data_IF_221993465863
#
_entry.id   IF_221993465863
#
_cell.length_a   1.000
_cell.length_b   1.000
_cell.length_c   1.000
_cell.angle_alpha   90.00
_cell.angle_beta   90.00
_cell.angle_gamma   90.00
#
_symmetry.space_group_name_H-M   'P 1'
#
loop_
_entity.id
_entity.type
_entity.pdbx_description
1 polymer ?
#
# COMPACT_ATOMS: atom_id res chain seq x y z
N UNK A 1 -20.92 -16.44 -1.46
CA UNK A 1 -20.14 -15.47 -0.57
C UNK A 1 -20.81 -14.46 -0.20
N UNK A 2 -20.58 -14.08 1.09
CA UNK A 2 -21.56 -13.46 1.97
C UNK A 2 -21.00 -11.84 1.82
N UNK A 3 -21.97 -11.18 0.82
CA UNK A 3 -21.38 -9.79 1.13
C UNK A 3 -21.44 -9.12 2.50
N UNK A 4 -20.45 -8.68 2.76
CA UNK A 4 -20.19 -7.83 3.84
C UNK A 4 -19.98 -6.20 3.54
N UNK A 5 -21.33 -5.29 3.52
CA UNK A 5 -21.22 -4.24 3.34
C UNK A 5 -20.85 -2.87 3.83
N UNK A 6 -20.18 -3.41 5.51
CA UNK A 6 -19.27 -2.53 6.18
C UNK A 6 -17.95 -2.96 5.55
N UNK A 7 -17.44 -3.78 4.99
CA UNK A 7 -16.09 -4.19 4.29
C UNK A 7 -15.70 -3.07 3.27
N UNK A 8 -16.70 -3.05 2.33
CA UNK A 8 -16.50 -2.39 0.94
C UNK A 8 -17.09 -1.01 1.59
N UNK A 9 -17.39 -0.49 2.90
CA UNK A 9 -17.86 0.93 3.19
C UNK A 9 -16.56 1.27 4.17
N UNK A 10 -15.77 0.77 4.91
CA UNK A 10 -14.67 0.89 5.21
C UNK A 10 -13.15 0.48 4.35
N UNK A 11 -13.45 -0.01 3.13
CA UNK A 11 -12.42 0.22 1.79
C UNK A 11 -13.01 1.50 1.20
N UNK A 12 -13.31 2.13 1.02
CA UNK A 12 -13.47 3.27 0.35
C UNK A 12 -13.41 4.59 1.21
N UNK A 13 -13.72 4.31 2.46
CA UNK A 13 -13.51 5.17 3.51
C UNK A 13 -11.74 5.53 3.52
N UNK A 14 -10.77 4.27 3.85
CA UNK A 14 -9.74 4.16 3.69
C UNK A 14 -9.11 4.60 2.45
N UNK A 15 -9.65 4.27 1.77
CA UNK A 15 -9.13 5.28 0.07
C UNK A 15 -9.16 6.70 0.39
N UNK A 16 -10.08 7.06 0.86
CA UNK A 16 -10.25 8.59 1.04
C UNK A 16 -9.48 9.12 1.76
N UNK A 17 -9.11 8.49 3.05
CA UNK A 17 -8.06 8.81 3.93
C UNK A 17 -6.06 8.95 3.51
N UNK A 18 -6.39 8.30 2.22
CA UNK A 18 -5.20 7.63 2.00
C UNK A 18 -4.97 8.56 0.81
N UNK A 19 -5.55 9.30 0.24
CA UNK A 19 -5.92 10.16 -1.38
C UNK A 19 -5.59 11.24 -0.20
N UNK A 20 -6.53 11.58 0.73
CA UNK A 20 -6.44 12.94 1.53
C UNK A 20 -4.82 13.34 2.11
N UNK A 21 -4.32 12.07 2.93
CA UNK A 21 -3.09 11.94 3.82
C UNK A 21 -2.05 12.08 2.60
N UNK A 22 -2.05 11.36 1.19
CA UNK A 22 -0.96 11.53 0.42
C UNK A 22 -1.36 13.10 -0.08
N UNK A 23 -1.86 13.95 0.12
CA UNK A 23 -2.14 15.55 -0.83
C UNK A 23 -2.10 16.36 0.24
N UNK A 24 -2.06 15.95 1.45
CA UNK A 24 -2.09 16.94 2.43
C UNK A 24 -0.18 16.73 3.08
N UNK A 25 0.17 15.78 3.45
CA UNK A 25 1.14 15.39 3.39
C UNK A 25 2.43 16.07 2.19
N UNK A 26 1.87 15.97 0.98
CA UNK A 26 2.99 16.75 -0.23
C UNK A 26 2.94 18.21 0.06
N UNK A 27 1.66 18.80 0.73
CA UNK A 27 1.96 20.32 0.70
C UNK A 27 2.02 20.97 2.07
N UNK A 28 2.70 19.80 3.57
CA UNK A 28 2.90 20.48 4.30
C UNK A 28 3.98 19.99 4.57
N UNK A 29 4.61 18.81 4.19
CA UNK A 29 5.55 18.16 4.42
C UNK A 29 6.86 19.60 4.51
N UNK A 30 7.56 20.41 3.73
CA UNK A 30 8.54 21.42 4.36
C UNK A 30 9.75 20.45 4.53
N UNK A 31 9.74 19.05 3.77
CA UNK A 31 10.71 18.58 3.67
C UNK A 31 10.91 17.73 4.90
N UNK A 32 10.70 17.73 5.90
CA UNK A 32 10.31 16.75 7.12
C UNK A 32 9.56 15.62 6.99
N UNK A 33 9.68 14.52 7.15
CA UNK A 33 9.58 13.37 7.84
C UNK A 33 8.46 13.08 8.37
N UNK A 34 7.48 13.18 8.33
CA UNK A 34 5.96 13.09 9.51
C UNK A 34 5.54 11.22 9.56
N UNK A 35 6.53 10.45 8.21
CA UNK A 35 5.96 9.44 8.37
C UNK A 35 6.09 8.46 9.58
N UNK A 36 7.29 8.58 10.16
CA UNK A 36 7.48 8.01 11.40
C UNK A 36 7.04 8.36 12.51
N UNK A 37 6.63 9.38 12.81
CA UNK A 37 5.38 9.79 13.75
C UNK A 37 4.02 9.25 12.99
N UNK A 38 3.66 8.94 11.96
CA UNK A 38 2.27 7.91 11.72
C UNK A 38 2.52 6.92 12.27
N UNK A 39 3.75 6.11 11.85
CA UNK A 39 3.71 4.92 12.21
C UNK A 39 3.63 4.71 13.39
N UNK A 40 4.42 5.19 14.15
CA UNK A 40 3.99 5.31 15.57
C UNK A 40 3.21 5.28 16.09
N UNK A 41 2.23 6.05 16.05
CA UNK A 41 0.96 6.77 16.35
C UNK A 41 0.14 5.05 15.83
N UNK A 42 0.23 4.73 14.95
CA UNK A 42 -0.18 3.73 14.32
C UNK A 42 -0.10 2.30 15.01
N UNK A 43 1.02 1.90 15.48
CA UNK A 43 1.30 0.52 16.28
C UNK A 43 1.08 1.52 17.80
N UNK A 44 0.94 2.17 18.34
CA UNK A 44 0.25 2.42 19.35
C UNK A 44 -1.14 2.07 19.42
N UNK A 45 -1.86 2.60 18.44
CA UNK A 45 -3.43 2.60 18.30
C UNK A 45 -3.62 0.96 18.00
N UNK A 46 -2.85 0.23 17.61
CA UNK A 46 -2.91 -1.49 17.20
C UNK A 46 -2.58 -2.21 18.39
N UNK A 47 -1.63 -1.68 18.97
CA UNK A 47 -1.27 -2.00 20.66
C UNK A 47 -2.56 -1.80 21.94
N UNK A 48 -2.95 -0.72 21.89
CA UNK A 48 -4.64 -0.63 22.53
C UNK A 48 -5.52 -1.36 21.97
N UNK A 49 -5.72 -1.68 20.37
CA UNK A 49 -7.09 -2.26 20.06
C UNK A 49 -6.66 -3.76 20.86
N UNK A 50 -5.24 -4.45 20.44
CA UNK A 50 -5.12 -5.57 20.90
C UNK A 50 -5.46 -6.09 22.05
N UNK A 51 -5.15 -4.69 23.09
CA UNK A 51 -5.10 -4.86 24.79
C UNK A 51 -7.20 -4.87 25.09
N UNK A 52 -7.82 -4.37 23.97
CA UNK A 52 -8.93 -4.17 24.49
C UNK A 52 -10.01 -5.36 23.59
N UNK A 53 -9.40 -5.84 22.86
CA UNK A 53 -9.58 -7.05 21.70
C UNK A 53 -9.70 -8.69 22.66
N UNK A 54 -10.55 -9.49 23.15
CA UNK A 54 -10.67 -10.62 23.26
C UNK A 54 -9.54 -11.42 22.27
N UNK A 55 -9.02 -11.42 21.77
CA UNK A 55 -8.32 -11.89 20.47
C UNK A 55 -7.28 -13.48 21.41
N UNK A 56 -7.05 -14.18 20.53
CA UNK A 56 -5.90 -14.81 20.84
C UNK A 56 -4.54 -14.77 21.20
N UNK A 57 -4.10 -14.94 22.01
CA UNK A 57 -3.16 -14.98 22.49
C UNK A 57 -1.58 -14.77 20.83
N UNK A 58 -0.68 -13.60 21.38
CA UNK A 58 0.33 -13.56 20.32
C UNK A 58 1.18 -15.02 20.56
N UNK A 59 1.40 -15.94 19.85
CA UNK A 59 1.80 -17.27 19.63
C UNK A 59 3.45 -16.47 19.08
N UNK A 60 5.13 -16.47 20.00
CA UNK A 60 5.88 -16.43 19.34
C UNK A 60 6.62 -17.73 18.72
N UNK A 61 6.40 -18.28 17.68
CA UNK A 61 6.86 -19.07 17.55
C UNK A 61 8.29 -18.92 16.52
N UNK A 62 9.17 -20.06 16.35
CA UNK A 62 10.42 -18.97 15.36
C UNK A 62 9.61 -18.50 13.68
N UNK A 63 8.78 -19.62 13.10
CA UNK A 63 8.05 -19.26 11.57
C UNK A 63 7.95 -17.89 11.76
N UNK A 64 6.63 -17.69 13.32
CA UNK A 64 5.74 -16.63 12.93
C UNK A 64 6.99 -15.67 13.11
N UNK A 65 7.77 -15.60 14.39
CA UNK A 65 8.96 -14.06 14.59
C UNK A 65 9.64 -13.92 12.97
N UNK A 66 10.25 -14.78 12.23
CA UNK A 66 10.62 -14.58 11.14
C UNK A 66 9.86 -13.90 10.20
N UNK A 67 8.57 -14.51 10.40
CA UNK A 67 7.92 -13.76 8.92
C UNK A 67 7.37 -12.29 9.44
N UNK A 68 7.21 -12.26 10.78
CA UNK A 68 6.95 -10.75 11.39
C UNK A 68 8.27 -10.20 11.41
N UNK A 69 9.48 -10.34 11.36
CA UNK A 69 10.40 -9.24 10.97
C UNK A 69 10.66 -9.29 9.62
N UNK A 70 10.24 -10.26 8.49
CA UNK A 70 10.56 -9.90 7.27
C UNK A 70 8.88 -8.97 6.55
N UNK A 71 8.10 -9.26 7.11
CA UNK A 71 6.47 -8.08 7.11
C UNK A 71 7.34 -6.73 7.70
N UNK A 72 7.91 -6.45 8.71
CA UNK A 72 8.43 -5.32 9.48
C UNK A 72 9.19 -4.67 8.22
N UNK A 73 10.41 -5.42 7.98
CA UNK A 73 11.52 -4.60 7.01
C UNK A 73 10.44 -4.32 5.94
N UNK A 74 9.93 -5.04 5.08
CA UNK A 74 9.04 -5.17 3.87
C UNK A 74 8.29 -3.53 3.92
N UNK A 75 7.47 -3.33 5.09
CA UNK A 75 7.07 -2.57 5.64
C UNK A 75 7.59 -1.31 5.71
N UNK A 76 9.02 -1.27 6.80
CA UNK A 76 9.32 -0.39 6.99
C UNK A 76 10.37 0.29 5.85
N UNK A 77 11.53 -0.41 5.23
CA UNK A 77 11.91 -0.01 3.86
C UNK A 77 11.37 0.44 2.92
N UNK A 78 10.28 -0.25 2.56
CA UNK A 78 8.99 0.56 1.71
C UNK A 78 8.61 1.75 1.95
N UNK A 79 7.91 2.10 3.22
CA UNK A 79 7.62 3.38 3.67
C UNK A 79 9.18 4.10 3.69
N UNK A 80 10.33 3.87 4.09
CA UNK A 80 11.36 4.51 3.95
C UNK A 80 11.77 5.24 2.50
N UNK A 81 11.53 4.29 1.39
CA UNK A 81 12.07 4.41 -0.08
C UNK A 81 10.95 5.40 -0.94
N UNK A 82 9.28 5.19 -0.23
CA UNK A 82 8.27 6.19 -0.78
C UNK A 82 8.88 7.34 0.17
N UNK A 83 8.88 7.71 1.17
CA UNK A 83 9.21 9.10 1.74
C UNK A 83 10.33 9.52 0.85
N UNK A 84 11.61 9.06 0.47
CA UNK A 84 12.68 9.68 -0.43
C UNK A 84 12.40 10.13 -1.71
N UNK A 85 11.34 8.95 -2.42
CA UNK A 85 10.47 9.31 -3.50
C UNK A 85 9.73 10.52 -3.85
N UNK A 86 8.70 10.45 -2.64
CA UNK A 86 7.83 11.99 -2.47
C UNK A 86 9.03 13.03 -2.52
N UNK A 87 10.18 13.24 -1.73
CA UNK A 87 10.89 14.75 -1.38
C UNK A 87 11.71 15.15 -2.27
N UNK A 88 12.21 13.67 -3.14
CA UNK A 88 13.06 13.92 -4.00
C UNK A 88 12.97 13.47 -4.99
N UNK A 89 11.71 12.82 -5.65
CA UNK A 89 11.81 11.66 -6.73
C UNK A 89 10.78 12.69 -7.63
N UNK A 90 10.76 12.03 -8.94
CA UNK A 90 9.56 12.27 -10.20
C UNK A 90 8.14 11.70 -9.75
N UNK A 91 7.56 12.07 -9.15
CA UNK A 91 6.15 12.27 -8.42
C UNK A 91 5.20 11.61 -9.71
N UNK A 92 5.25 12.00 -10.72
CA UNK A 92 4.45 11.10 -11.69
C UNK A 92 5.34 9.93 -12.33
N UNK A 93 6.29 9.35 -11.98
CA UNK A 93 7.15 8.32 -12.14
C UNK A 93 6.65 7.38 -10.84
N UNK A 94 6.82 8.11 -9.75
CA UNK A 94 6.67 7.07 -8.83
C UNK A 94 4.83 6.72 -8.65
N UNK A 95 3.75 7.90 -9.12
CA UNK A 95 2.46 7.12 -9.43
C UNK A 95 2.50 6.01 -10.50
N UNK A 96 3.16 6.30 -11.50
CA UNK A 96 3.34 4.90 -12.79
C UNK A 96 3.65 4.09 -11.94
N UNK A 97 4.67 3.39 -11.09
CA UNK A 97 5.43 2.31 -11.06
C UNK A 97 4.61 2.02 -9.91
N UNK A 98 3.74 2.80 -8.92
CA UNK A 98 2.54 2.34 -8.25
C UNK A 98 1.68 1.66 -8.63
N UNK A 99 1.27 1.65 -9.81
CA UNK A 99 -0.05 1.38 -10.55
C UNK A 99 0.72 -0.55 -11.15
N UNK A 100 2.13 -1.02 -10.93
CA UNK A 100 2.37 -2.30 -10.97
C UNK A 100 2.56 -3.22 -9.76
N UNK A 101 2.31 -2.36 -8.71
CA UNK A 101 1.64 -2.96 -7.49
C UNK A 101 1.20 -4.30 -7.13
N UNK A 102 -0.52 -4.10 -7.95
CA UNK A 102 -1.36 -5.24 -7.97
C UNK A 102 -0.76 -6.60 -8.81
N UNK A 103 0.00 -5.91 -10.00
CA UNK A 103 0.34 -7.34 -10.82
C UNK A 103 1.54 -7.73 -9.99
N UNK A 104 2.38 -7.42 -9.42
CA UNK A 104 4.10 -8.15 -8.67
C UNK A 104 3.30 -8.40 -7.44
N UNK A 105 2.37 -7.72 -6.74
CA UNK A 105 1.62 -8.62 -5.61
C UNK A 105 1.08 -9.52 -5.69
N UNK A 106 0.40 -9.81 -6.90
CA UNK A 106 -0.59 -11.29 -7.14
C UNK A 106 0.46 -12.47 -8.07
N UNK A 107 1.35 -12.06 -8.99
CA UNK A 107 3.26 -12.57 -9.52
C UNK A 107 3.54 -13.75 -8.33
N UNK A 108 3.62 -12.35 -6.91
CA UNK A 108 4.35 -13.25 -5.64
C UNK A 108 3.41 -13.83 -5.10
N UNK A 109 2.34 -13.86 -4.89
CA UNK A 109 1.35 -14.48 -4.19
C UNK A 109 1.23 -15.47 -4.88
N UNK A 110 0.82 -15.84 -6.04
CA UNK A 110 0.79 -16.76 -7.17
C UNK A 110 2.28 -17.54 -6.94
N UNK A 111 3.94 -17.34 -6.64
CA UNK A 111 4.57 -17.82 -6.28
C UNK A 111 4.93 -18.77 -5.50
N UNK A 112 4.24 -17.53 -3.93
CA UNK A 112 4.38 -18.10 -2.31
C UNK A 112 3.23 -19.23 -2.83
N UNK A 113 2.34 -19.34 -3.09
CA UNK A 113 0.72 -20.13 -2.86
C UNK A 113 1.42 -21.70 -3.80
N UNK A 114 1.85 -21.35 -4.44
CA UNK A 114 2.31 -22.46 -5.76
C UNK A 114 1.37 -22.85 -6.67
N UNK A 115 0.64 -21.57 -6.74
CA UNK A 115 -0.95 -21.70 -7.89
C UNK A 115 -0.46 -20.81 -9.05
N UNK A 116 -1.60 -21.60 -10.21
CA UNK A 116 -1.19 -20.76 -11.29
C UNK A 116 -2.14 -19.56 -11.56
N UNK A 117 -2.38 -18.69 -12.03
CA UNK A 117 -2.69 -17.71 -12.35
C UNK A 117 -3.87 -17.95 -13.23
N UNK A 118 -5.16 -17.55 -13.01
CA UNK A 118 -6.07 -17.85 -14.27
C UNK A 118 -5.78 -16.87 -15.09
N UNK A 119 -6.68 -17.28 -16.73
CA UNK A 119 -6.46 -16.16 -17.78
C UNK A 119 -7.68 -15.21 -17.18
N UNK A 120 -8.46 -15.09 -16.73
CA UNK A 120 -9.34 -13.92 -16.13
C UNK A 120 -8.48 -13.33 -14.90
N UNK A 121 -7.59 -13.33 -14.55
CA UNK A 121 -6.73 -12.71 -13.78
C UNK A 121 -6.04 -12.35 -14.27
N UNK A 122 -4.80 -12.55 -15.74
CA UNK A 122 -4.59 -12.11 -16.06
C UNK A 122 -4.98 -10.19 -17.11
N UNK A 123 -6.28 -11.39 -17.12
CA UNK A 123 -7.20 -10.23 -18.10
C UNK A 123 -7.84 -9.04 -17.27
N UNK A 124 -7.75 -9.15 -16.18
CA UNK A 124 -7.97 -8.14 -14.78
C UNK A 124 -6.53 -7.37 -14.68
N UNK A 125 -5.45 -8.00 -14.76
CA UNK A 125 -3.74 -7.04 -14.11
C UNK A 125 -3.76 -6.25 -15.85
N UNK A 126 -4.27 -6.62 -16.89
CA UNK A 126 -4.08 -6.14 -18.15
C UNK A 126 -4.95 -5.23 -18.07
N UNK A 127 -6.13 -5.00 -17.69
CA UNK A 127 -7.46 -4.09 -17.53
C UNK A 127 -7.04 -2.95 -16.47
N UNK A 128 -6.23 -2.98 -15.54
CA UNK A 128 -5.83 -2.43 -14.35
C UNK A 128 -4.48 -1.60 -14.41
N UNK A 129 -3.61 -2.04 -15.11
CA UNK A 129 -2.36 -1.73 -15.87
C UNK A 129 -2.51 -0.53 -17.03
N UNK A 130 -3.48 -1.20 -18.24
CA UNK A 130 -4.60 -0.19 -19.40
C UNK A 130 -4.60 1.03 -18.48
N UNK A 131 -5.19 1.06 -17.62
CA UNK A 131 -6.07 2.04 -16.82
C UNK A 131 -5.31 3.12 -16.10
N UNK A 132 -4.26 2.34 -15.26
CA UNK A 132 -3.10 3.26 -15.20
C UNK A 132 -2.37 3.75 -16.35
N UNK A 133 -2.29 3.41 -17.11
CA UNK A 133 -1.25 3.74 -18.01
C UNK A 133 -2.32 5.08 -19.14
N UNK A 134 -3.57 5.18 -18.76
CA UNK A 134 -4.70 5.48 -19.62
C UNK A 134 -4.59 7.25 -18.70
N UNK A 135 -5.11 6.64 -17.14
CA UNK A 135 -4.87 8.13 -16.15
C UNK A 135 -3.55 8.56 -16.54
N UNK A 136 -2.35 8.28 -16.41
CA UNK A 136 -1.30 8.72 -16.48
C UNK A 136 -0.89 9.39 -17.96
N UNK A 137 -1.32 8.85 -18.74
CA UNK A 137 -0.97 9.91 -20.39
C UNK A 137 -2.04 11.01 -20.24
N UNK A 138 -3.45 10.58 -19.32
CA UNK A 138 -4.36 12.18 -19.40
C UNK A 138 -3.74 12.80 -18.25
N UNK A 139 -3.04 12.94 -17.62
CA UNK A 139 -2.65 13.20 -16.72
C UNK A 139 -0.96 14.46 -16.88
N UNK A 140 -0.50 13.45 -17.65
CA UNK A 140 1.08 13.99 -18.13
C UNK A 140 0.94 15.34 -19.30
N UNK A 141 0.74 16.26 -18.24
CA UNK A 141 0.59 17.77 -19.11
C UNK A 141 1.63 17.71 -20.08
N UNK A 142 1.32 18.01 -20.86
CA UNK A 142 1.94 18.96 -22.03
C UNK A 142 2.86 19.90 -21.46
N UNK A 143 4.51 19.68 -21.13
CA UNK A 143 5.01 20.56 -20.23
C UNK A 143 5.34 21.11 -21.69
N UNK A 144 4.54 22.30 -22.06
CA UNK A 144 4.82 23.47 -23.43
C UNK A 144 5.74 24.29 -22.43
N UNK A 145 7.36 23.75 -23.22
CA UNK A 145 8.20 24.51 -23.25
C UNK A 145 8.43 24.80 -24.37
#
# INVERSE_FOLDING_TARGET
MKVNPLSYGLAFAAAILWAAYCSVTVKTSQGKNLVTIFFALVAVVLWIKYFFMSGSAINFTYDNTVTLIMAAGALGLGYGAWNIGIISGNMTLMAGASYFTPVLSAFFAALILSTSLSFIFWQGVAMVTAGAVLCWLATRKKQII
#
